data_IF_281592799816
#
_entry.id   IF_281592799816
#
_cell.length_a   1.000
_cell.length_b   1.000
_cell.length_c   1.000
_cell.angle_alpha   90.00
_cell.angle_beta   90.00
_cell.angle_gamma   90.00
#
_symmetry.space_group_name_H-M   'P 1'
#
loop_
_entity.id
_entity.type
_entity.pdbx_description
1 polymer ?
#
# COMPACT_ATOMS: atom_id res chain seq x y z
N UNK A 1 2.29 30.29 -1.78
CA UNK A 1 3.12 30.45 -1.05
C UNK A 1 3.74 28.95 -0.31
N UNK A 2 5.05 28.82 -0.24
CA UNK A 2 5.06 27.15 0.25
C UNK A 2 6.28 27.24 1.72
N UNK A 3 5.79 26.65 2.86
CA UNK A 3 6.01 26.48 3.77
C UNK A 3 6.85 25.13 4.11
N UNK A 4 7.42 25.04 4.72
CA UNK A 4 8.36 23.52 5.56
C UNK A 4 8.06 23.99 6.94
N UNK A 5 7.35 22.91 7.35
CA UNK A 5 7.49 21.86 8.55
C UNK A 5 8.07 21.14 8.83
N UNK A 6 8.26 20.33 10.35
CA UNK A 6 8.84 19.18 10.59
C UNK A 6 7.62 18.34 11.53
N UNK A 7 7.37 17.37 10.72
CA UNK A 7 6.30 16.52 10.95
C UNK A 7 6.25 15.18 11.41
N UNK A 8 6.27 14.77 12.59
CA UNK A 8 6.53 13.51 13.25
C UNK A 8 8.30 12.83 12.31
N UNK A 9 9.10 13.67 12.25
CA UNK A 9 10.33 13.36 11.64
C UNK A 9 10.28 13.74 10.14
N UNK A 10 9.00 14.09 9.43
CA UNK A 10 9.13 14.10 7.69
C UNK A 10 9.50 15.79 7.82
N UNK A 11 9.66 16.48 6.62
CA UNK A 11 9.62 17.53 6.23
C UNK A 11 8.50 17.47 5.18
N UNK A 12 7.70 18.30 5.55
CA UNK A 12 6.87 18.94 5.12
C UNK A 12 6.51 19.79 4.66
N UNK A 13 6.55 20.35 2.54
CA UNK A 13 5.93 21.10 2.11
C UNK A 13 4.79 21.60 1.72
N UNK A 14 4.09 22.71 2.21
CA UNK A 14 3.24 22.84 1.65
C UNK A 14 2.80 24.08 0.65
N UNK A 15 2.23 23.68 -0.87
CA UNK A 15 2.16 24.07 -1.43
C UNK A 15 0.86 24.71 -1.97
N UNK A 16 0.98 25.74 -2.33
CA UNK A 16 -1.10 26.29 -3.26
C UNK A 16 -0.88 25.59 -4.44
N UNK A 17 -1.98 24.98 -4.85
CA UNK A 17 -2.54 24.35 -6.08
C UNK A 17 -2.12 25.01 -7.71
N UNK A 18 -1.91 26.59 -7.58
CA UNK A 18 -1.50 27.50 -8.76
C UNK A 18 0.37 27.70 -8.16
N UNK A 19 0.95 27.21 -7.35
CA UNK A 19 2.26 27.30 -7.45
C UNK A 19 3.09 26.47 -7.85
N UNK A 20 3.88 26.83 -8.71
CA UNK A 20 5.01 26.14 -9.22
C UNK A 20 6.00 24.81 -8.67
N UNK A 21 5.84 24.03 -8.63
CA UNK A 21 6.81 22.67 -8.23
C UNK A 21 7.70 21.58 -9.32
N UNK A 22 9.13 21.57 -8.57
CA UNK A 22 9.70 20.68 -9.13
C UNK A 22 9.69 19.81 -8.73
N UNK A 23 8.63 18.68 -9.42
CA UNK A 23 8.11 17.22 -8.81
C UNK A 23 9.30 16.67 -9.04
N UNK A 24 10.11 16.53 -10.36
CA UNK A 24 11.08 15.63 -10.70
C UNK A 24 12.06 16.01 -11.69
N UNK A 25 13.45 16.33 -11.20
CA UNK A 25 14.92 16.14 -11.43
C UNK A 25 15.45 15.17 -11.65
N UNK A 26 16.24 15.40 -13.62
CA UNK A 26 17.26 14.26 -13.72
C UNK A 26 16.26 12.79 -13.67
N UNK A 27 15.24 12.65 -13.58
CA UNK A 27 14.51 11.03 -13.60
C UNK A 27 14.19 11.04 -12.13
N UNK A 28 14.78 11.52 -11.11
CA UNK A 28 14.28 11.13 -9.88
C UNK A 28 13.16 12.32 -9.46
N UNK A 29 11.71 11.61 -8.48
CA UNK A 29 11.13 12.24 -7.90
C UNK A 29 11.97 13.11 -6.82
N UNK A 30 11.11 14.27 -6.85
CA UNK A 30 11.86 14.93 -5.42
C UNK A 30 10.73 14.85 -4.19
N UNK A 31 10.26 14.17 -3.97
CA UNK A 31 9.09 13.49 -2.68
C UNK A 31 9.01 11.84 -2.95
N UNK A 32 9.09 11.79 -1.71
CA UNK A 32 8.19 10.22 -1.16
C UNK A 32 7.03 10.04 -1.33
N UNK A 33 6.32 11.55 -1.11
CA UNK A 33 4.92 11.17 -0.86
C UNK A 33 4.38 12.63 -1.30
N UNK A 34 3.01 12.40 -1.50
CA UNK A 34 2.21 13.54 -2.15
C UNK A 34 0.64 13.85 -1.53
N UNK A 35 0.43 14.34 -0.91
CA UNK A 35 -1.52 14.81 -0.60
C UNK A 35 -1.72 15.88 -1.55
N UNK A 36 -2.86 15.76 -2.16
CA UNK A 36 -3.82 16.29 -2.94
C UNK A 36 -4.98 16.13 -2.09
N UNK A 37 -5.08 17.36 -1.48
CA UNK A 37 -6.06 17.87 -0.66
C UNK A 37 -7.06 18.83 -1.24
N UNK A 38 -6.76 19.15 -2.76
CA UNK A 38 -7.50 20.30 -3.56
C UNK A 38 -8.22 19.42 -4.32
N UNK A 39 -10.12 19.88 -4.37
CA UNK A 39 -10.49 19.00 -5.34
C UNK A 39 -10.97 18.83 -6.23
N UNK A 40 -10.55 20.28 -6.68
CA UNK A 40 -10.42 21.15 -8.13
C UNK A 40 -8.74 21.42 -8.73
N UNK A 41 -7.85 20.44 -8.08
CA UNK A 41 -6.47 20.53 -8.59
C UNK A 41 -6.63 20.43 -10.30
N UNK A 42 -5.67 21.28 -11.16
CA UNK A 42 -5.75 21.04 -12.45
C UNK A 42 -4.77 20.45 -13.25
N UNK A 43 -4.03 20.09 -12.60
CA UNK A 43 -2.77 19.42 -12.93
C UNK A 43 -1.42 20.14 -13.89
N UNK A 44 -1.65 21.41 -13.28
CA UNK A 44 -0.60 22.20 -13.99
C UNK A 44 0.75 21.98 -14.25
N UNK A 45 1.35 21.61 -12.74
CA UNK A 45 2.53 21.38 -12.47
C UNK A 45 3.16 20.26 -12.48
N UNK A 46 2.14 19.61 -11.49
CA UNK A 46 2.62 17.63 -11.52
C UNK A 46 1.42 17.10 -12.30
N UNK A 47 1.76 16.89 -13.72
CA UNK A 47 1.28 15.84 -14.74
C UNK A 47 0.66 14.67 -14.00
N UNK A 48 -0.66 14.59 -14.64
CA UNK A 48 -1.10 13.27 -14.30
C UNK A 48 -0.51 12.29 -14.45
N UNK A 49 0.11 11.96 -16.01
CA UNK A 49 0.95 10.73 -16.31
C UNK A 49 2.01 10.91 -15.23
N UNK A 50 2.72 11.76 -15.09
CA UNK A 50 3.94 12.34 -14.19
C UNK A 50 3.39 11.56 -12.61
N UNK A 51 2.69 12.04 -11.98
CA UNK A 51 1.80 11.24 -10.43
C UNK A 51 2.01 10.00 -10.92
N UNK A 52 0.74 9.47 -12.41
CA UNK A 52 0.94 7.69 -12.45
C UNK A 52 2.06 7.04 -12.16
N UNK A 53 3.07 7.75 -13.03
CA UNK A 53 4.32 7.16 -12.94
C UNK A 53 5.07 6.78 -11.49
N UNK A 54 4.90 8.28 -11.06
CA UNK A 54 5.47 7.67 -9.51
C UNK A 54 4.94 6.77 -8.50
N UNK A 55 3.71 6.91 -8.64
CA UNK A 55 2.79 5.68 -7.91
C UNK A 55 3.22 4.26 -8.57
N UNK A 56 3.45 4.06 -9.94
CA UNK A 56 3.97 3.03 -10.26
C UNK A 56 5.69 2.37 -10.54
N UNK A 57 6.35 3.39 -9.53
CA UNK A 57 7.67 3.47 -9.28
C UNK A 57 8.06 3.48 -7.56
N UNK A 58 7.05 2.98 -6.81
CA UNK A 58 6.97 3.16 -5.68
C UNK A 58 6.24 4.11 -4.60
N UNK A 59 6.22 5.28 -5.14
CA UNK A 59 5.71 6.50 -4.48
C UNK A 59 4.39 6.68 -3.95
N UNK A 60 3.77 7.16 -2.86
CA UNK A 60 2.81 7.38 -2.27
C UNK A 60 2.10 8.80 -2.54
N UNK A 61 0.65 8.19 -2.82
CA UNK A 61 -0.18 9.43 -3.14
C UNK A 61 -1.28 9.46 -2.13
N UNK A 62 -1.91 10.38 -1.67
CA UNK A 62 -3.58 10.35 -1.29
C UNK A 62 -3.96 11.38 -1.74
N UNK A 63 -5.21 11.44 -1.92
CA UNK A 63 -6.30 12.49 -2.58
C UNK A 63 -7.30 12.23 -2.05
N UNK A 64 -7.82 13.81 -1.48
CA UNK A 64 -9.39 14.04 -1.17
C UNK A 64 -10.11 14.29 -2.47
N UNK A 65 -11.20 14.12 -2.40
CA UNK A 65 -12.30 14.72 -3.24
C UNK A 65 -13.23 15.19 -2.38
N UNK A 66 -14.03 15.83 -3.41
CA UNK A 66 -15.31 16.45 -2.77
C UNK A 66 -16.56 16.04 -3.59
N UNK A 67 -17.90 16.79 -3.56
CA UNK A 67 -18.66 17.22 -4.87
C UNK A 67 -18.65 18.15 -5.84
N UNK A 68 -17.37 19.08 -5.38
CA UNK A 68 -17.22 19.75 -6.27
C UNK A 68 -15.61 19.72 -7.11
N UNK A 69 -15.77 18.57 -8.19
CA UNK A 69 -14.36 18.37 -8.64
C UNK A 69 -14.83 18.88 -9.96
N UNK A 70 -13.14 18.80 -10.90
CA UNK A 70 -13.10 19.39 -12.08
C UNK A 70 -12.94 18.15 -12.79
N UNK A 71 -12.85 18.54 -14.47
CA UNK A 71 -12.73 17.65 -15.29
C UNK A 71 -11.25 16.67 -15.26
N UNK A 72 -10.54 17.40 -14.84
CA UNK A 72 -8.98 17.51 -14.58
C UNK A 72 -8.98 16.17 -13.68
N UNK A 73 -9.12 16.45 -12.37
CA UNK A 73 -9.41 15.48 -11.13
C UNK A 73 -10.32 14.36 -11.56
N UNK A 74 -11.38 14.16 -12.40
CA UNK A 74 -12.10 13.33 -12.61
C UNK A 74 -11.12 11.98 -14.12
N UNK A 75 -10.67 13.05 -14.42
CA UNK A 75 -9.61 12.39 -15.87
C UNK A 75 -8.51 11.54 -15.20
N UNK A 76 -7.76 12.54 -14.16
CA UNK A 76 -6.60 11.53 -13.39
C UNK A 76 -7.42 9.88 -13.04
N UNK A 77 -8.35 9.43 -12.27
CA UNK A 77 -8.97 8.58 -11.74
C UNK A 77 -9.46 7.42 -13.24
N UNK A 78 -9.71 8.14 -14.39
CA UNK A 78 -10.15 7.28 -15.62
C UNK A 78 -8.44 6.52 -16.04
N UNK A 79 -7.50 7.07 -15.81
CA UNK A 79 -5.94 6.71 -15.80
C UNK A 79 -5.94 4.85 -15.04
N UNK A 80 -6.48 5.17 -13.88
CA UNK A 80 -6.96 4.01 -13.14
C UNK A 80 -8.11 3.07 -13.75
N UNK A 81 -8.70 3.30 -15.04
CA UNK A 81 -10.31 3.35 -14.70
C UNK A 81 -11.26 2.93 -13.82
N UNK A 82 -11.23 4.34 -13.07
CA UNK A 82 -11.95 4.39 -11.67
C UNK A 82 -13.06 5.67 -12.02
N UNK A 83 -14.51 5.11 -11.83
CA UNK A 83 -15.36 5.81 -12.43
C UNK A 83 -15.74 6.62 -10.99
N UNK A 84 -15.60 8.12 -11.21
CA UNK A 84 -16.16 8.95 -10.42
C UNK A 84 -17.76 8.99 -10.66
N UNK A 85 -18.86 9.28 -9.47
CA UNK A 85 -20.03 9.42 -9.67
C UNK A 85 -20.68 10.93 -10.30
N UNK A 86 -21.64 10.94 -10.74
CA UNK A 86 -21.70 12.58 -10.77
C UNK A 86 -21.84 13.53 -9.06
N UNK A 87 -21.20 14.59 -9.86
CA UNK A 87 -21.57 16.33 -8.42
C UNK A 87 -22.89 16.38 -7.53
N UNK A 88 -23.93 15.48 -8.43
CA UNK A 88 -25.33 15.84 -7.90
C UNK A 88 -25.54 14.69 -6.78
N UNK A 89 -25.20 13.47 -6.95
CA UNK A 89 -25.17 12.27 -6.79
C UNK A 89 -24.10 12.01 -4.98
N UNK A 90 -25.02 13.06 -4.20
CA UNK A 90 -23.81 13.44 -3.01
C UNK A 90 -24.03 12.41 -1.87
N UNK A 91 -23.62 11.43 -0.99
CA UNK A 91 -23.93 10.59 0.00
C UNK A 91 -23.11 11.49 1.26
N UNK A 92 -24.47 12.02 2.27
CA UNK A 92 -24.30 12.30 3.27
C UNK A 92 -24.77 11.90 4.49
N UNK A 93 -24.03 10.69 5.23
CA UNK A 93 -24.76 10.03 6.46
C UNK A 93 -23.22 9.50 7.18
N UNK A 94 -23.95 9.32 8.28
CA UNK A 94 -22.88 7.72 8.91
C UNK A 94 -22.52 6.62 8.13
N UNK A 95 -21.86 6.22 8.45
CA UNK A 95 -21.09 4.97 7.60
C UNK A 95 -20.41 4.21 8.50
N UNK A 96 -20.34 2.95 8.57
CA UNK A 96 -20.18 1.77 9.16
C UNK A 96 -18.75 1.42 8.41
N UNK A 97 -17.64 1.42 8.94
CA UNK A 97 -16.62 1.04 8.26
C UNK A 97 -16.58 -0.78 7.81
N UNK A 98 -15.76 -1.08 7.14
CA UNK A 98 -15.80 -2.71 6.89
C UNK A 98 -14.48 -3.53 7.82
N UNK A 99 -15.00 -4.29 8.08
CA UNK A 99 -14.20 -5.18 8.93
C UNK A 99 -12.55 -5.41 7.65
N UNK A 100 -11.49 -4.93 8.98
CA UNK A 100 -10.35 -5.26 7.68
C UNK A 100 -9.09 -5.38 9.17
N UNK A 101 -7.87 -6.02 8.60
CA UNK A 101 -6.92 -5.98 9.45
C UNK A 101 -6.20 -5.29 9.96
N UNK A 102 -5.99 -4.22 9.01
CA UNK A 102 -5.54 -2.82 9.31
C UNK A 102 -6.09 -1.54 9.55
N UNK A 103 -7.35 -1.42 9.88
CA UNK A 103 -8.28 -0.83 9.92
C UNK A 103 -9.66 -0.83 11.18
N UNK A 104 -9.33 -0.05 12.03
CA UNK A 104 -10.50 -0.49 13.30
C UNK A 104 -12.40 -0.25 12.80
N UNK A 105 -13.12 -1.57 13.31
CA UNK A 105 -14.35 -1.32 12.76
C UNK A 105 -14.85 -0.09 13.87
N UNK A 106 -15.44 1.01 12.93
CA UNK A 106 -16.12 1.81 13.47
C UNK A 106 -16.95 2.86 12.78
N UNK A 107 -17.72 3.91 13.04
CA UNK A 107 -18.91 4.38 12.06
C UNK A 107 -18.23 5.63 12.03
N UNK A 108 -17.77 6.65 10.71
CA UNK A 108 -17.31 7.78 10.16
C UNK A 108 -18.71 8.40 9.84
N UNK A 109 -18.68 10.03 9.97
CA UNK A 109 -19.62 10.50 9.13
C UNK A 109 -18.93 11.22 7.81
N UNK A 110 -19.88 10.65 6.44
CA UNK A 110 -19.54 10.79 5.36
C UNK A 110 -20.43 11.90 4.85
N UNK A 111 -19.60 13.17 4.05
CA UNK A 111 -20.27 13.80 3.23
C UNK A 111 -19.29 13.96 1.46
N UNK A 112 -19.74 13.20 0.99
CA UNK A 112 -18.82 13.08 -0.49
C UNK A 112 -19.69 12.75 -1.68
N UNK A 113 -18.37 12.38 -2.18
CA UNK A 113 -19.20 11.05 -3.66
C UNK A 113 -18.48 9.89 -3.98
N UNK A 114 -19.34 9.17 -4.40
CA UNK A 114 -18.61 7.53 -5.07
C UNK A 114 -17.42 7.51 -5.93
N UNK A 115 -17.69 6.00 -5.73
CA UNK A 115 -16.08 5.82 -7.23
C UNK A 115 -17.40 4.38 -7.54
N UNK A 116 -16.84 4.28 -8.76
CA UNK A 116 -16.79 2.17 -9.27
C UNK A 116 -15.41 1.93 -9.67
N UNK A 117 -14.96 1.17 -9.33
CA UNK A 117 -13.69 0.17 -9.04
C UNK A 117 -13.76 -0.20 -10.32
N UNK A 118 -12.53 -0.39 -10.69
CA UNK A 118 -12.48 -1.76 -12.06
C UNK A 118 -12.09 -3.02 -11.37
N UNK A 119 -12.58 -4.27 -11.92
CA UNK A 119 -12.47 -5.69 -11.35
C UNK A 119 -11.24 -6.02 -11.17
N UNK A 120 -10.43 -5.70 -10.09
CA UNK A 120 -8.79 -6.19 -10.11
C UNK A 120 -8.45 -5.56 -8.81
N UNK A 121 -7.69 -6.92 -8.12
CA UNK A 121 -6.70 -7.28 -7.01
C UNK A 121 -6.33 -5.98 -6.63
N UNK A 122 -5.68 -4.83 -7.41
CA UNK A 122 -5.02 -4.29 -6.76
C UNK A 122 -5.86 -3.10 -6.23
N UNK A 123 -7.08 -2.46 -6.12
CA UNK A 123 -7.88 -2.02 -5.36
C UNK A 123 -8.56 -2.66 -4.86
N UNK A 124 -8.33 -1.83 -3.48
CA UNK A 124 -9.18 -2.55 -1.79
C UNK A 124 -10.20 -1.36 -1.52
N UNK A 125 -11.38 -1.57 -1.95
CA UNK A 125 -12.59 -0.56 -0.87
C UNK A 125 -12.46 -0.86 0.62
N UNK A 126 -12.85 0.00 1.19
CA UNK A 126 -12.44 0.54 2.43
C UNK A 126 -13.38 0.94 3.25
N UNK A 127 -14.52 1.82 2.40
CA UNK A 127 -15.38 2.09 2.81
C UNK A 127 -16.84 2.14 1.85
N UNK A 128 -18.07 1.91 2.25
CA UNK A 128 -19.04 1.78 0.74
C UNK A 128 -20.39 2.02 1.48
N UNK A 129 -21.02 2.86 0.87
CA UNK A 129 -22.33 3.43 1.43
C UNK A 129 -23.52 2.04 0.68
N UNK A 130 -23.50 1.42 -0.68
CA UNK A 130 -23.76 0.32 -1.32
C UNK A 130 -22.87 -0.35 -1.41
N UNK A 131 -23.14 -1.98 -2.03
CA UNK A 131 -21.90 -2.46 -2.80
C UNK A 131 -21.36 -1.96 -4.25
N UNK A 132 -21.83 -0.88 -5.09
CA UNK A 132 -21.44 -0.55 -5.89
C UNK A 132 -21.11 0.53 -5.96
N UNK A 133 -21.12 1.56 -4.80
CA UNK A 133 -20.62 2.82 -4.10
C UNK A 133 -19.51 2.83 -3.27
N UNK A 134 -18.69 2.83 -3.57
CA UNK A 134 -17.36 3.06 -3.03
C UNK A 134 -17.12 3.85 -2.62
N UNK A 135 -16.37 4.58 -1.22
CA UNK A 135 -16.28 5.86 -1.01
C UNK A 135 -15.09 6.55 -0.48
N UNK A 136 -14.23 5.30 -0.12
CA UNK A 136 -12.56 5.53 0.14
C UNK A 136 -12.32 4.28 -0.35
N UNK A 137 -11.11 3.91 -1.02
CA UNK A 137 -10.34 2.63 -1.56
C UNK A 137 -8.64 2.81 -1.53
N UNK A 138 -8.47 1.94 -1.73
CA UNK A 138 -7.18 2.13 -1.53
C UNK A 138 -6.50 1.57 -2.93
N UNK A 139 -5.44 1.26 -3.96
CA UNK A 139 -4.77 0.96 -4.99
C UNK A 139 -3.23 0.49 -4.65
N UNK A 140 -2.16 -0.38 -4.31
CA UNK A 140 -1.56 -0.93 -4.53
C UNK A 140 -0.91 -1.04 -6.20
N UNK A 141 0.33 -0.26 -6.29
CA UNK A 141 1.05 -1.89 -7.24
C UNK A 141 2.11 -2.20 -6.98
N UNK A 142 2.54 -3.04 -8.31
CA UNK A 142 3.06 -4.49 -8.31
C UNK A 142 4.71 -3.70 -7.12
N UNK A 143 5.25 -2.55 -7.55
CA UNK A 143 6.32 -1.94 -7.08
C UNK A 143 6.10 -1.03 -5.02
N UNK A 144 4.86 -1.85 -5.10
CA UNK A 144 4.29 -1.26 -3.74
C UNK A 144 4.78 0.29 -3.47
N UNK A 145 3.63 1.26 -4.65
CA UNK A 145 3.35 2.43 -4.68
C UNK A 145 2.10 2.19 -4.18
N UNK A 146 1.98 3.41 -3.10
CA UNK A 146 0.63 3.39 -3.13
C UNK A 146 -0.22 4.32 -3.19
N UNK A 147 -1.49 4.37 -3.59
CA UNK A 147 -2.97 5.21 -3.99
C UNK A 147 -4.09 5.27 -2.67
N UNK A 148 -4.08 6.05 -1.87
CA UNK A 148 -5.29 6.33 -1.10
C UNK A 148 -6.39 7.16 -1.66
N UNK A 149 -7.42 7.08 -1.92
CA UNK A 149 -8.29 7.99 -2.45
C UNK A 149 -9.81 7.84 -1.18
N UNK A 150 -10.18 9.40 -0.78
CA UNK A 150 -10.97 9.18 -0.13
C UNK A 150 -12.20 10.39 -1.16
N UNK A 151 -13.22 10.24 -0.94
CA UNK A 151 -14.40 11.00 -1.59
C UNK A 151 -14.70 11.84 -0.65
N UNK A 152 -14.77 12.08 0.38
CA UNK A 152 -14.83 13.64 0.80
C UNK A 152 -13.84 14.09 2.03
N UNK A 153 -13.42 15.25 1.45
CA UNK A 153 -12.34 15.87 2.07
C UNK A 153 -12.92 16.87 3.06
N UNK A 154 -14.25 16.89 3.58
CA UNK A 154 -15.07 17.13 4.58
C UNK A 154 -14.71 16.30 5.70
N UNK A 155 -14.50 14.81 5.27
CA UNK A 155 -14.09 14.29 6.80
C UNK A 155 -12.50 14.29 7.22
N UNK A 156 -11.56 15.35 6.74
CA UNK A 156 -10.41 15.84 7.25
C UNK A 156 -10.78 17.18 7.85
N UNK A 157 -11.61 17.86 7.89
CA UNK A 157 -12.08 19.13 8.78
C UNK A 157 -12.56 19.00 9.89
N UNK A 158 -11.43 20.23 11.03
CA UNK A 158 -11.70 19.92 12.14
C UNK A 158 -12.89 19.82 12.67
N UNK A 159 -14.10 20.52 12.42
CA UNK A 159 -15.07 20.03 12.99
C UNK A 159 -15.73 17.97 12.91
N UNK A 160 -15.43 17.40 11.79
CA UNK A 160 -15.53 16.15 11.46
C UNK A 160 -14.42 14.93 11.96
N UNK A 161 -13.50 15.45 11.88
CA UNK A 161 -11.80 14.96 11.90
C UNK A 161 -11.71 13.95 13.25
N UNK A 162 -12.06 14.52 14.42
CA UNK A 162 -12.47 14.12 15.47
C UNK A 162 -13.58 13.01 15.71
N UNK A 163 -14.52 12.46 14.98
CA UNK A 163 -15.75 11.76 15.02
C UNK A 163 -15.06 10.42 13.64
N UNK A 164 -13.92 11.06 13.07
CA UNK A 164 -13.93 10.05 11.60
C UNK A 164 -12.01 9.67 12.15
N UNK A 165 -11.30 10.22 13.19
CA UNK A 165 -10.04 10.09 13.05
C UNK A 165 -9.80 8.47 13.40
N UNK A 166 -10.60 7.79 13.92
CA UNK A 166 -9.81 6.15 14.00
C UNK A 166 -10.17 5.69 12.50
N UNK A 167 -10.50 6.17 11.70
CA UNK A 167 -10.81 5.35 10.22
C UNK A 167 -9.62 6.91 9.43
N UNK A 168 -9.60 7.56 9.48
CA UNK A 168 -8.72 8.84 8.96
C UNK A 168 -7.43 8.31 9.21
N UNK A 169 -6.57 8.56 10.12
CA UNK A 169 -5.29 7.85 10.71
C UNK A 169 -4.91 7.13 10.08
N UNK A 170 -5.27 5.96 10.37
CA UNK A 170 -4.28 4.62 9.57
C UNK A 170 -4.80 4.79 8.19
N UNK A 171 -5.80 5.28 7.51
CA UNK A 171 -5.65 5.52 6.22
C UNK A 171 -4.20 6.40 5.54
N UNK A 172 -3.98 7.49 6.48
CA UNK A 172 -2.70 8.47 5.96
C UNK A 172 -1.95 7.49 6.21
N UNK A 173 -1.31 6.86 7.48
CA UNK A 173 -0.40 6.17 7.42
C UNK A 173 -0.14 5.05 6.88
N UNK A 174 -1.26 4.65 6.58
CA UNK A 174 -0.99 3.37 5.25
C UNK A 174 -0.93 4.17 3.96
N UNK A 175 -1.15 5.21 3.38
CA UNK A 175 -0.83 5.98 2.38
C UNK A 175 0.57 5.99 2.31
N UNK A 176 1.52 6.57 3.67
CA UNK A 176 2.94 7.01 3.87
C UNK A 176 3.90 5.74 3.80
N UNK A 177 3.15 3.94 4.13
CA UNK A 177 3.82 2.96 4.67
C UNK A 177 5.00 2.89 5.89
N UNK A 178 3.58 3.85 6.61
CA UNK A 178 3.89 3.38 8.26
C UNK A 178 2.94 2.89 8.88
N UNK A 179 1.64 2.15 8.45
CA UNK A 179 1.12 1.19 8.83
C UNK A 179 0.74 0.00 7.57
N UNK A 180 0.92 -0.93 7.85
CA UNK A 180 0.35 -2.14 7.09
C UNK A 180 1.51 -2.57 6.06
N UNK A 181 3.05 -2.55 6.28
CA UNK A 181 3.73 -3.06 5.62
C UNK A 181 4.49 -3.90 6.22
N UNK A 182 4.71 -4.78 5.46
CA UNK A 182 5.96 -5.84 5.65
C UNK A 182 7.22 -5.86 4.58
N UNK A 183 8.42 -6.28 5.31
CA UNK A 183 9.32 -6.78 4.81
C UNK A 183 9.97 -8.45 5.28
N UNK A 184 10.58 -8.32 4.02
CA UNK A 184 11.65 -9.82 4.04
C UNK A 184 12.47 -9.80 4.05
N UNK A 185 14.00 -10.09 5.24
CA UNK A 185 15.10 -9.68 5.81
C UNK A 185 15.91 -11.10 5.57
N UNK A 186 17.19 -10.93 6.01
CA UNK A 186 17.76 -12.47 6.55
C UNK A 186 17.87 -14.04 6.16
N UNK A 187 17.25 -13.79 4.65
CA UNK A 187 17.61 -14.74 3.83
C UNK A 187 18.15 -15.68 4.01
N UNK A 188 18.54 -16.89 4.47
CA UNK A 188 19.56 -17.81 4.38
C UNK A 188 19.00 -19.21 3.80
N UNK A 189 19.69 -19.86 2.98
CA UNK A 189 19.87 -21.31 2.40
C UNK A 189 21.13 -21.97 3.18
N UNK A 190 20.43 -23.22 3.78
CA UNK A 190 21.61 -23.95 4.24
C UNK A 190 21.59 -25.48 4.04
N UNK A 191 22.98 -26.23 3.85
CA UNK A 191 23.28 -27.24 3.34
C UNK A 191 22.99 -28.56 4.83
N UNK A 192 21.91 -29.19 5.64
CA UNK A 192 22.35 -29.41 6.79
C UNK A 192 22.70 -31.57 6.54
N UNK A 193 22.17 -31.77 5.65
CA UNK A 193 22.75 -33.12 4.97
C UNK A 193 22.78 -33.29 3.81
N UNK A 194 23.45 -34.63 3.15
CA UNK A 194 24.02 -34.52 1.45
C UNK A 194 25.53 -34.49 1.19
N UNK A 195 25.46 -34.11 0.28
CA UNK A 195 27.02 -34.37 -0.30
C UNK A 195 27.45 -33.68 0.04
N UNK A 196 28.58 -33.79 0.48
CA UNK A 196 30.12 -32.90 1.39
C UNK A 196 30.23 -31.84 0.66
N UNK A 197 30.85 -30.29 0.82
CA UNK A 197 31.53 -29.17 0.19
C UNK A 197 32.50 -29.87 0.32
N UNK A 198 33.50 -30.67 0.40
CA UNK A 198 34.75 -31.02 0.24
C UNK A 198 35.29 -30.19 -0.84
N UNK A 199 34.65 -30.82 -1.78
CA UNK A 199 35.26 -30.57 -3.23
C UNK A 199 33.92 -29.10 -3.75
N UNK A 200 33.15 -28.55 -3.11
CA UNK A 200 32.05 -28.26 -3.96
C UNK A 200 30.93 -27.21 -3.25
N UNK A 201 32.16 -26.24 -2.68
CA UNK A 201 31.89 -25.07 -1.79
C UNK A 201 30.42 -24.13 -2.23
N UNK A 202 29.38 -24.39 -1.27
CA UNK A 202 27.96 -23.63 -1.68
C UNK A 202 26.94 -24.28 -2.87
N UNK A 203 27.00 -25.53 -3.14
CA UNK A 203 26.71 -26.33 -4.36
C UNK A 203 25.64 -27.35 -3.46
N UNK A 204 24.37 -27.04 -4.41
CA UNK A 204 23.13 -27.86 -3.50
C UNK A 204 23.10 -29.43 -4.84
N UNK A 205 22.82 -30.60 -4.20
CA UNK A 205 22.70 -31.49 -4.67
C UNK A 205 20.98 -32.03 -4.97
N UNK A 206 20.92 -32.59 -5.73
CA UNK A 206 19.08 -33.67 -5.76
C UNK A 206 19.36 -34.44 -4.25
N UNK A 207 18.33 -34.79 -3.87
CA UNK A 207 18.59 -35.32 -2.48
C UNK A 207 18.70 -34.70 -0.75
N UNK A 208 19.56 -33.45 -1.19
CA UNK A 208 20.32 -32.48 -0.09
C UNK A 208 19.34 -32.00 0.84
N UNK A 209 19.40 -32.67 1.74
CA UNK A 209 18.63 -31.59 3.07
C UNK A 209 18.79 -30.13 3.03
N UNK A 210 17.95 -29.28 2.92
CA UNK A 210 18.32 -27.77 3.33
C UNK A 210 17.74 -27.29 3.87
N UNK A 211 17.49 -26.18 4.96
CA UNK A 211 16.94 -25.41 5.61
C UNK A 211 16.94 -24.11 5.22
N UNK A 212 15.80 -23.79 5.08
CA UNK A 212 15.72 -22.03 4.68
C UNK A 212 14.95 -21.29 5.73
N UNK A 213 15.84 -20.33 6.16
CA UNK A 213 15.33 -18.97 6.69
C UNK A 213 15.34 -17.76 6.71
N UNK A 214 14.19 -17.01 7.35
CA UNK A 214 14.36 -15.69 7.10
C UNK A 214 13.59 -15.05 7.86
N UNK A 215 13.52 -13.41 8.49
CA UNK A 215 13.06 -12.72 8.97
C UNK A 215 11.92 -12.25 8.48
N UNK A 216 10.60 -11.83 8.83
CA UNK A 216 9.40 -10.90 8.34
C UNK A 216 9.13 -9.66 9.39
N UNK A 217 9.13 -8.95 9.05
CA UNK A 217 9.34 -7.25 9.91
C UNK A 217 7.57 -7.13 9.46
N UNK A 218 6.78 -6.20 10.16
CA UNK A 218 5.59 -5.33 9.98
C UNK A 218 5.98 -4.50 10.53
N UNK A 219 5.41 -3.04 9.53
CA UNK A 219 5.38 -1.84 10.43
C UNK A 219 3.59 -1.44 10.68
N UNK A 220 3.58 -1.36 11.97
CA UNK A 220 1.94 -0.59 12.34
C UNK A 220 2.17 0.60 13.01
N UNK A 221 1.49 1.66 12.66
CA UNK A 221 1.31 2.87 13.43
C UNK A 221 2.98 3.12 13.67
N UNK A 222 3.63 2.79 12.65
CA UNK A 222 5.10 3.60 12.26
C UNK A 222 6.27 2.51 13.44
N UNK A 223 5.73 1.78 14.25
CA UNK A 223 6.10 0.41 14.81
C UNK A 223 6.68 -0.31 13.83
N UNK A 224 7.91 -0.39 14.26
CA UNK A 224 8.76 -2.18 13.19
C UNK A 224 8.52 -3.05 14.13
N UNK A 225 7.80 -4.17 14.42
CA UNK A 225 7.91 -5.50 15.49
C UNK A 225 7.99 -6.99 13.70
N UNK A 226 8.34 -7.81 15.05
CA UNK A 226 7.86 -9.36 13.86
C UNK A 226 6.79 -9.74 13.59
N UNK A 227 6.60 -9.67 12.27
CA UNK A 227 5.30 -10.57 11.98
C UNK A 227 5.16 -11.52 12.13
N UNK A 228 4.26 -12.19 12.65
CA UNK A 228 3.70 -13.17 13.63
C UNK A 228 2.46 -14.21 13.04
N UNK A 229 2.59 -14.99 11.91
CA UNK A 229 2.01 -15.82 11.26
C UNK A 229 2.12 -17.06 11.10
N UNK A 230 0.52 -18.15 11.58
CA UNK A 230 0.74 -19.62 11.26
C UNK A 230 0.86 -20.15 9.90
N UNK A 231 0.43 -19.48 8.82
CA UNK A 231 -0.05 -19.84 7.08
C UNK A 231 1.08 -19.00 6.35
N UNK A 232 2.52 -18.66 6.52
CA UNK A 232 3.41 -18.46 5.82
C UNK A 232 4.04 -19.58 4.97
N UNK A 233 3.59 -19.72 3.88
CA UNK A 233 4.72 -20.64 3.24
C UNK A 233 6.10 -20.64 2.66
N UNK A 234 6.55 -21.98 1.72
CA UNK A 234 7.81 -21.50 0.91
C UNK A 234 7.35 -22.84 0.07
N UNK A 235 7.33 -21.98 -1.21
CA UNK A 235 7.49 -22.69 -2.41
C UNK A 235 9.08 -23.13 -2.99
N UNK A 236 9.22 -24.07 -3.34
CA UNK A 236 10.15 -24.59 -4.40
C UNK A 236 9.75 -25.33 -5.66
N UNK A 237 10.18 -23.97 -6.58
CA UNK A 237 9.51 -24.71 -7.65
C UNK A 237 10.49 -24.36 -9.01
N UNK A 238 10.49 -24.57 -9.99
CA UNK A 238 10.97 -24.92 -11.42
C UNK A 238 10.40 -23.74 -12.45
N UNK A 239 9.09 -24.99 -12.94
CA UNK A 239 8.00 -24.23 -13.66
C UNK A 239 6.86 -24.30 -12.81
N UNK A 240 6.52 -25.32 -12.09
CA UNK A 240 5.55 -25.44 -11.03
C UNK A 240 5.86 -25.95 -9.88
N UNK A 241 5.52 -25.62 -9.13
CA UNK A 241 5.54 -26.11 -7.72
C UNK A 241 5.99 -27.28 -7.20
N UNK A 242 7.11 -27.47 -6.47
CA UNK A 242 7.51 -29.10 -6.47
C UNK A 242 7.65 -29.30 -5.01
N UNK A 243 7.72 -28.19 -4.24
CA UNK A 243 7.79 -28.60 -2.57
C UNK A 243 6.81 -27.32 -2.62
N UNK A 244 5.77 -27.50 -1.62
CA UNK A 244 4.78 -26.23 -1.13
C UNK A 244 4.50 -26.67 0.69
N UNK A 245 4.88 -25.99 1.36
CA UNK A 245 4.76 -26.73 2.88
C UNK A 245 4.95 -24.97 3.46
N UNK A 246 4.43 -25.28 4.49
CA UNK A 246 4.49 -24.03 5.69
C UNK A 246 5.82 -23.96 6.49
N UNK A 247 6.09 -22.82 6.94
CA UNK A 247 7.55 -22.32 7.11
C UNK A 247 6.71 -22.41 9.09
N UNK A 248 7.87 -23.01 9.83
CA UNK A 248 7.91 -23.53 10.86
C UNK A 248 8.40 -21.92 11.57
N UNK A 249 7.30 -21.35 12.21
CA UNK A 249 7.19 -20.17 12.95
C UNK A 249 7.98 -19.53 14.17
N UNK A 250 9.31 -19.31 14.38
CA UNK A 250 10.23 -19.66 15.02
C UNK A 250 10.22 -18.47 16.37
N UNK A 251 9.94 -17.51 16.31
CA UNK A 251 8.49 -16.19 17.08
C UNK A 251 9.45 -15.00 17.17
N UNK A 252 9.16 -14.39 16.72
CA UNK A 252 9.27 -12.73 16.92
C UNK A 252 9.54 -12.35 15.44
N UNK A 253 8.83 -13.02 14.59
CA UNK A 253 9.54 -12.59 13.35
C UNK A 253 10.13 -13.52 12.40
N UNK A 254 10.63 -14.60 13.02
CA UNK A 254 11.93 -15.61 12.28
C UNK A 254 10.74 -16.54 11.89
N UNK A 255 11.95 -16.89 10.78
CA UNK A 255 10.72 -18.31 10.36
C UNK A 255 11.77 -19.27 9.98
N UNK A 256 11.11 -20.80 9.63
CA UNK A 256 12.20 -21.80 8.75
C UNK A 256 11.74 -22.92 8.33
N UNK A 257 11.84 -23.48 7.40
CA UNK A 257 12.00 -24.39 6.61
C UNK A 257 12.56 -25.61 6.50
N UNK A 258 13.07 -27.06 6.79
CA UNK A 258 13.71 -27.47 6.32
C UNK A 258 12.77 -28.61 5.67
N UNK A 259 13.52 -28.99 4.32
CA UNK A 259 13.01 -29.74 3.59
C UNK A 259 14.34 -30.99 2.76
N UNK A 260 13.86 -31.53 1.87
CA UNK A 260 14.94 -32.49 0.72
C UNK A 260 14.38 -31.98 -0.53
N UNK A 261 16.05 -31.95 -1.03
CA UNK A 261 15.61 -31.53 -2.36
C UNK A 261 15.25 -32.33 -3.37
N UNK A 262 14.55 -31.66 -4.65
CA UNK A 262 14.03 -33.03 -5.34
C UNK A 262 14.82 -33.72 -6.21
N UNK A 263 14.20 -34.99 -6.39
CA UNK A 263 15.55 -36.06 -7.42
C UNK A 263 15.28 -35.29 -8.99
N UNK A 264 15.45 -34.26 -9.21
CA UNK A 264 16.08 -33.27 -10.31
C UNK A 264 16.96 -32.21 -10.49
N UNK A 265 17.85 -32.34 -11.19
CA UNK A 265 18.42 -31.23 -11.99
C UNK A 265 17.82 -30.35 -12.58
N UNK A 266 17.73 -28.77 -12.02
CA UNK A 266 17.50 -27.42 -12.84
C UNK A 266 17.03 -26.81 -12.51
#
# INVERSE_FOLDING_TARGET
MITHNLDEGKLVETVDMDTPIVFESYGEFNYEAVYILAPKYNFAYIKKQTLKSFIAQGGNVFMAYSPVYTKETKSFLELFKVKLSPSTDIIEKDIPTLSNSLFPITTVYYRGISFTLPDSNAFVPLLKSTPNKILSFTFQSLTNGRLAILGSIDMLNNTYFEKNKQFIQPLLQWSMKTHGKLELKNIQIIKIDGVPDIENEGMFFTNDTVTVSFDIEQTMNGIVSGYIADDVQVEYRYVTPVILDFAQNLKNGSYSFTTVLPDQFG
#
